data_IF_457404198867
#
_entry.id   IF_457404198867
#
_cell.length_a   1.000
_cell.length_b   1.000
_cell.length_c   1.000
_cell.angle_alpha   90.00
_cell.angle_beta   90.00
_cell.angle_gamma   90.00
#
_symmetry.space_group_name_H-M   'P 1'
#
loop_
_entity.id
_entity.type
_entity.pdbx_description
1 polymer ?
#
# COMPACT_ATOMS: atom_id res chain seq x y z
N UNK A 1 -14.37 -33.94 -2.70
CA UNK A 1 -15.28 -32.20 -3.44
C UNK A 1 -15.80 -31.38 -2.80
N UNK A 2 -16.71 -31.65 -1.23
CA UNK A 2 -17.26 -30.41 -1.04
C UNK A 2 -16.26 -29.38 -0.45
N UNK A 3 -14.97 -29.94 0.35
CA UNK A 3 -14.27 -28.91 1.67
C UNK A 3 -13.36 -27.98 0.11
N UNK A 4 -13.23 -28.79 -1.13
CA UNK A 4 -12.77 -27.71 -2.22
C UNK A 4 -13.51 -26.67 -3.22
N UNK A 5 -14.98 -27.15 -3.01
CA UNK A 5 -16.19 -26.23 -3.26
C UNK A 5 -16.42 -25.22 -2.23
N UNK A 6 -16.09 -25.33 -0.79
CA UNK A 6 -16.38 -24.41 0.11
C UNK A 6 -15.19 -23.24 0.17
N UNK A 7 -14.22 -23.77 0.25
CA UNK A 7 -12.73 -23.26 0.07
C UNK A 7 -12.82 -21.91 -1.27
N UNK A 8 -13.34 -23.02 -2.14
CA UNK A 8 -13.12 -21.55 -3.85
C UNK A 8 -14.69 -20.92 -3.15
N UNK A 9 -15.60 -21.38 -2.43
CA UNK A 9 -16.78 -20.02 -2.14
C UNK A 9 -16.51 -19.50 -1.21
N UNK A 10 -15.46 -19.41 -0.65
CA UNK A 10 -14.83 -18.43 0.68
C UNK A 10 -14.20 -17.87 -0.07
N UNK A 11 -13.47 -18.18 -0.53
CA UNK A 11 -11.96 -17.36 -1.61
C UNK A 11 -12.62 -15.96 -1.92
N UNK A 12 -13.81 -16.39 -3.45
CA UNK A 12 -14.38 -16.17 -4.09
C UNK A 12 -15.59 -14.88 -3.29
N UNK A 13 -16.20 -15.17 -2.23
CA UNK A 13 -16.57 -13.99 -1.26
C UNK A 13 -15.87 -12.95 -0.67
N UNK A 14 -14.53 -13.67 -0.68
CA UNK A 14 -13.64 -12.88 0.07
C UNK A 14 -13.05 -11.66 -1.12
N UNK A 15 -13.09 -11.57 -2.47
CA UNK A 15 -12.57 -11.23 -3.58
C UNK A 15 -13.68 -10.25 -3.79
N UNK A 16 -14.96 -10.51 -3.83
CA UNK A 16 -16.15 -10.03 -4.34
C UNK A 16 -16.05 -8.76 -2.67
N UNK A 17 -15.79 -9.32 -1.05
CA UNK A 17 -15.94 -8.53 -0.92
C UNK A 17 -14.79 -7.04 -0.89
N UNK A 18 -13.94 -7.90 -0.66
CA UNK A 18 -12.21 -6.70 -1.33
C UNK A 18 -13.03 -5.88 -2.23
N UNK A 19 -13.30 -6.34 -3.15
CA UNK A 19 -13.62 -5.02 -4.58
C UNK A 19 -14.59 -4.30 -3.92
N UNK A 20 -15.69 -4.65 -3.50
CA UNK A 20 -16.87 -3.86 -2.99
C UNK A 20 -16.30 -2.74 -1.88
N UNK A 21 -15.91 -2.94 -1.14
CA UNK A 21 -15.14 -1.69 -0.29
C UNK A 21 -14.56 -1.12 -0.60
N UNK A 22 -13.33 -1.95 -1.48
CA UNK A 22 -11.88 -1.04 -2.11
C UNK A 22 -12.41 0.00 -2.92
N UNK A 23 -13.87 -0.12 -3.89
CA UNK A 23 -14.85 0.70 -4.68
C UNK A 23 -15.43 1.46 -4.38
N UNK A 24 -15.81 1.01 -2.92
CA UNK A 24 -16.71 2.39 -2.06
C UNK A 24 -15.73 3.20 -1.76
N UNK A 25 -14.86 3.03 -1.30
CA UNK A 25 -14.29 3.80 -0.53
C UNK A 25 -13.05 4.48 -1.58
N UNK A 26 -12.74 4.09 -2.59
CA UNK A 26 -12.20 5.12 -3.72
C UNK A 26 -13.05 5.86 -4.10
N UNK A 27 -14.30 6.05 -4.16
CA UNK A 27 -15.45 6.79 -4.99
C UNK A 27 -14.91 7.80 -3.24
N UNK A 28 -15.04 7.62 -2.04
CA UNK A 28 -15.56 8.13 -0.91
C UNK A 28 -13.74 8.86 -1.21
N UNK A 29 -13.14 8.69 -1.45
CA UNK A 29 -11.39 9.62 -1.02
C UNK A 29 -11.80 10.16 -2.58
N UNK A 30 -12.10 10.03 -3.64
CA UNK A 30 -12.16 10.71 -4.52
C UNK A 30 -13.26 12.08 -4.70
N UNK A 31 -14.34 11.73 -4.10
CA UNK A 31 -15.30 12.97 -3.62
C UNK A 31 -14.67 13.79 -2.81
N UNK A 32 -13.57 12.84 -1.62
CA UNK A 32 -13.16 14.02 -0.44
C UNK A 32 -12.04 14.63 -1.20
N UNK A 33 -11.18 14.44 -2.09
CA UNK A 33 -10.23 15.10 -2.96
C UNK A 33 -10.69 15.78 -3.58
N UNK A 34 -11.76 16.12 -4.30
CA UNK A 34 -12.48 16.82 -5.21
C UNK A 34 -12.70 18.00 -4.35
N UNK A 35 -13.35 17.71 -3.41
CA UNK A 35 -13.52 18.84 -1.84
C UNK A 35 -12.02 19.73 -1.25
N UNK A 36 -10.73 19.34 -1.72
CA UNK A 36 -9.57 19.60 -0.94
C UNK A 36 -8.65 20.26 -1.90
N UNK A 37 -8.88 20.21 -2.61
CA UNK A 37 -7.63 20.59 -3.87
C UNK A 37 -7.94 21.88 -4.67
N UNK A 38 -7.50 22.96 -4.70
CA UNK A 38 -6.71 23.55 -5.78
C UNK A 38 -5.69 24.03 -6.55
N UNK A 39 -5.13 22.62 -6.49
CA UNK A 39 -3.73 22.03 -6.55
C UNK A 39 -3.75 20.82 -7.50
N UNK A 40 -3.63 20.97 -8.75
CA UNK A 40 -3.33 19.46 -9.41
C UNK A 40 -2.79 18.41 -9.11
N UNK A 41 -1.49 18.90 -9.08
CA UNK A 41 -0.48 18.15 -8.96
C UNK A 41 -0.42 17.42 -7.52
N UNK A 42 -1.14 17.81 -6.38
CA UNK A 42 -1.19 16.18 -5.26
C UNK A 42 -2.45 15.45 -5.35
N UNK A 43 -3.63 15.79 -6.44
CA UNK A 43 -4.13 14.81 -6.46
C UNK A 43 -4.09 13.52 -6.69
N UNK A 44 -3.12 13.60 -7.48
CA UNK A 44 -2.87 11.77 -8.00
C UNK A 44 -1.55 11.43 -7.07
N UNK A 45 -1.04 11.83 -6.56
CA UNK A 45 -0.23 11.26 -5.40
C UNK A 45 -1.27 11.15 -4.07
N UNK A 46 -2.18 11.77 -3.86
CA UNK A 46 -3.09 11.50 -2.53
C UNK A 46 -3.55 10.46 -3.18
N UNK A 47 -4.54 9.92 -4.53
CA UNK A 47 -4.78 9.06 -5.22
C UNK A 47 -3.93 8.03 -4.82
N UNK A 48 -3.05 8.03 -4.74
CA UNK A 48 -1.93 6.86 -5.05
C UNK A 48 -2.08 6.44 -3.82
N UNK A 49 -1.82 7.60 -2.72
CA UNK A 49 -1.53 7.32 -0.95
C UNK A 49 -2.33 6.74 -1.08
N UNK A 50 -3.74 7.59 -1.16
CA UNK A 50 -4.91 6.47 -0.21
C UNK A 50 -5.40 5.53 -0.66
N UNK A 51 -5.12 5.21 -1.65
CA UNK A 51 -5.50 3.72 -2.88
C UNK A 51 -4.25 2.39 -2.36
N UNK A 52 -3.16 3.07 -1.56
CA UNK A 52 -2.28 2.24 -1.26
C UNK A 52 -2.79 1.67 0.11
N UNK A 53 -3.28 2.77 0.81
CA UNK A 53 -3.62 2.69 2.48
C UNK A 53 -5.12 1.88 2.13
N UNK A 54 -6.00 2.15 1.24
CA UNK A 54 -7.25 1.57 1.15
C UNK A 54 -6.83 0.09 1.01
N UNK A 55 -5.65 -0.51 -0.35
CA UNK A 55 -5.35 -1.72 -0.33
C UNK A 55 -4.74 -2.80 1.01
N UNK A 56 -3.84 -1.62 1.51
CA UNK A 56 -3.37 -2.29 2.81
C UNK A 56 -4.44 -2.51 4.20
N UNK A 57 -5.05 -1.92 4.28
CA UNK A 57 -6.26 -2.05 5.03
C UNK A 57 -7.51 -3.18 4.80
N UNK A 58 -8.08 -3.10 3.59
CA UNK A 58 -8.89 -4.17 3.33
C UNK A 58 -8.21 -5.14 3.40
N UNK A 59 -6.85 -5.49 3.01
CA UNK A 59 -5.87 -6.55 2.84
C UNK A 59 -5.80 -6.73 4.60
N UNK A 60 -5.44 -6.02 5.54
CA UNK A 60 -5.33 -6.26 7.12
C UNK A 60 -6.87 -7.01 7.48
N UNK A 61 -7.83 -6.37 7.49
CA UNK A 61 -9.16 -7.04 7.97
C UNK A 61 -9.28 -9.04 7.18
N UNK A 62 -8.94 -8.96 5.97
CA UNK A 62 -8.63 -10.12 5.50
C UNK A 62 -7.87 -11.01 5.70
N UNK A 63 -6.78 -10.21 5.94
CA UNK A 63 -5.45 -10.96 6.95
C UNK A 63 -5.70 -11.57 8.01
N UNK A 64 -6.60 -10.80 9.39
CA UNK A 64 -7.11 -11.47 10.38
C UNK A 64 -7.75 -12.18 10.02
N UNK A 65 -9.23 -12.57 9.63
CA UNK A 65 -10.02 -13.62 9.06
C UNK A 65 -8.99 -14.83 8.90
N UNK A 66 -8.31 -14.90 8.09
CA UNK A 66 -7.17 -15.90 7.29
C UNK A 66 -6.43 -16.89 8.07
N UNK A 67 -6.31 -15.79 9.44
CA UNK A 67 -5.29 -16.31 10.54
C UNK A 67 -5.98 -17.51 11.08
N UNK A 68 -6.90 -17.37 11.51
CA UNK A 68 -8.06 -18.73 11.61
C UNK A 68 -7.69 -20.11 11.78
N UNK A 69 -7.21 -19.96 10.28
CA UNK A 69 -7.62 -21.23 9.60
C UNK A 69 -6.16 -22.14 9.56
N UNK A 70 -5.20 -21.60 9.51
CA UNK A 70 -3.72 -22.11 9.68
C UNK A 70 -4.02 -22.39 11.28
N UNK A 71 -3.83 -21.82 11.87
CA UNK A 71 -3.99 -22.26 13.41
C UNK A 71 -4.95 -23.37 13.75
N UNK A 72 -6.17 -23.63 13.38
CA UNK A 72 -7.39 -24.42 13.90
C UNK A 72 -6.87 -25.48 13.48
N UNK A 73 -6.13 -25.74 11.69
CA UNK A 73 -5.13 -26.66 11.11
C UNK A 73 -4.53 -27.46 11.50
N UNK A 74 -3.28 -26.50 12.06
CA UNK A 74 -2.23 -26.86 12.81
C UNK A 74 -2.67 -27.07 14.08
N UNK A 75 -3.25 -27.11 14.79
CA UNK A 75 -4.28 -28.05 16.09
C UNK A 75 -4.76 -29.14 15.77
N UNK A 76 -5.41 -29.17 14.74
CA UNK A 76 -6.41 -31.04 14.36
C UNK A 76 -4.72 -31.58 13.66
N UNK A 77 -3.85 -30.81 12.98
CA UNK A 77 -2.56 -32.35 12.81
C UNK A 77 -1.87 -32.63 14.09
N UNK A 78 -1.80 -31.20 14.84
CA UNK A 78 -0.95 -31.57 16.19
C UNK A 78 -1.84 -32.86 17.20
N UNK A 79 -3.11 -32.92 17.24
CA UNK A 79 -3.86 -33.98 17.68
C UNK A 79 -4.18 -34.69 16.60
N UNK A 80 -3.77 -34.81 16.02
CA UNK A 80 -4.32 -36.54 14.92
C UNK A 80 -2.69 -37.11 14.99
N UNK A 81 -1.29 -36.23 14.90
CA UNK A 81 0.12 -36.87 15.11
C UNK A 81 -0.25 -37.18 16.50
N UNK A 82 -0.42 -36.82 17.12
CA UNK A 82 -0.36 -37.09 18.83
C UNK A 82 -1.05 -38.78 18.99
N UNK A 83 -2.60 -38.78 18.14
CA UNK A 83 -3.04 -39.90 18.33
C UNK A 83 -2.20 -41.32 17.60
N UNK A 84 -1.22 -41.03 16.58
CA UNK A 84 -0.14 -42.00 16.35
C UNK A 84 0.94 -41.88 16.96
N UNK A 85 1.82 -41.02 17.36
CA UNK A 85 3.11 -41.00 17.71
C UNK A 85 3.01 -40.69 19.24
N UNK A 86 2.21 -40.59 20.19
CA UNK A 86 1.84 -40.13 21.41
C UNK A 86 3.25 -38.69 21.65
N UNK A 87 3.91 -38.17 22.72
CA UNK A 87 4.60 -37.24 23.02
C UNK A 87 5.90 -36.88 21.88
N UNK A 88 6.27 -38.52 21.29
CA UNK A 88 7.18 -37.28 20.29
C UNK A 88 7.02 -36.38 19.74
N UNK A 89 5.61 -36.43 19.77
CA UNK A 89 5.47 -35.07 18.26
C UNK A 89 6.24 -34.41 19.01
N UNK A 90 6.64 -33.83 19.99
CA UNK A 90 7.50 -32.46 20.62
C UNK A 90 8.43 -32.54 19.45
N UNK A 91 9.53 -33.62 19.31
CA UNK A 91 10.20 -33.32 18.49
C UNK A 91 9.90 -33.31 16.43
N UNK A 92 8.90 -33.80 15.85
CA UNK A 92 8.87 -33.84 14.64
C UNK A 92 8.11 -32.46 14.72
N UNK A 93 7.19 -31.49 15.45
CA UNK A 93 7.06 -30.69 15.01
C UNK A 93 8.04 -29.28 15.71
N UNK A 94 9.03 -29.67 16.55
CA UNK A 94 10.12 -28.70 17.00
C UNK A 94 11.30 -28.54 15.90
N UNK A 95 11.30 -29.71 15.05
CA UNK A 95 12.48 -29.97 13.70
C UNK A 95 11.66 -29.19 12.16
N UNK A 96 10.26 -29.43 12.23
CA UNK A 96 9.52 -28.26 11.69
C UNK A 96 9.33 -26.91 11.84
N UNK A 97 8.99 -26.59 12.84
CA UNK A 97 9.43 -24.92 13.45
C UNK A 97 10.37 -24.82 13.37
N UNK A 98 11.22 -25.57 13.48
CA UNK A 98 12.55 -25.10 13.24
C UNK A 98 13.49 -24.72 11.71
N UNK A 99 12.98 -25.65 10.75
CA UNK A 99 13.24 -25.54 9.59
C UNK A 99 12.43 -24.47 8.74
N UNK A 100 11.42 -24.80 9.02
CA UNK A 100 10.55 -23.73 8.71
C UNK A 100 11.14 -22.01 8.78
N UNK A 101 11.73 -21.24 10.53
CA UNK A 101 11.83 -20.06 11.14
C UNK A 101 13.55 -20.06 10.22
N UNK A 102 14.06 -21.16 9.35
CA UNK A 102 15.53 -20.47 9.06
C UNK A 102 14.58 -20.09 7.69
N UNK A 103 13.71 -20.98 6.85
CA UNK A 103 13.43 -20.69 5.79
C UNK A 103 12.64 -19.63 5.89
N UNK A 104 11.94 -19.00 6.74
CA UNK A 104 11.52 -17.51 6.68
C UNK A 104 12.66 -16.45 7.28
N UNK A 105 13.18 -16.60 7.78
CA UNK A 105 14.87 -16.08 7.55
C UNK A 105 15.31 -15.51 6.43
N UNK A 106 15.91 -16.20 5.67
CA UNK A 106 15.96 -16.53 4.47
C UNK A 106 14.93 -15.70 3.61
N UNK A 107 14.21 -15.84 3.46
CA UNK A 107 12.77 -14.98 2.60
C UNK A 107 13.17 -13.74 3.35
N UNK A 108 13.68 -13.31 4.71
CA UNK A 108 13.37 -11.91 5.15
C UNK A 108 14.50 -11.41 4.78
N UNK A 109 15.60 -11.64 4.73
CA UNK A 109 16.51 -10.82 4.69
C UNK A 109 16.60 -10.61 2.72
N UNK A 110 16.18 -11.57 1.85
CA UNK A 110 15.36 -11.12 0.52
C UNK A 110 14.43 -9.88 0.22
N UNK A 111 13.71 -10.13 1.18
CA UNK A 111 12.41 -9.09 1.08
C UNK A 111 13.08 -7.93 1.83
N UNK A 112 13.66 -7.58 2.75
CA UNK A 112 14.92 -6.55 3.54
C UNK A 112 15.42 -5.55 1.97
N UNK A 113 16.02 -6.81 1.54
CA UNK A 113 17.00 -6.02 0.27
C UNK A 113 16.38 -5.37 -0.35
N UNK A 114 15.08 -6.02 -1.27
CA UNK A 114 13.78 -5.84 -2.40
C UNK A 114 13.23 -4.46 -1.72
N UNK A 115 13.12 -4.28 -0.41
CA UNK A 115 12.54 -2.84 0.20
C UNK A 115 13.57 -1.47 0.15
N UNK A 116 14.91 -2.07 0.46
CA UNK A 116 16.05 -1.44 0.32
C UNK A 116 16.65 -1.02 -1.30
N UNK A 117 16.32 -1.77 -2.22
CA UNK A 117 16.39 -1.86 -3.66
C UNK A 117 15.05 -1.49 -4.60
N UNK A 118 13.90 -0.78 -3.35
CA UNK A 118 12.70 -0.26 -4.43
C UNK A 118 13.40 0.31 -5.59
N UNK A 119 13.02 -0.34 -6.92
CA UNK A 119 12.90 0.28 -7.92
C UNK A 119 12.78 1.77 -7.93
N UNK A 120 13.65 3.04 -8.02
CA UNK A 120 13.38 4.38 -8.03
C UNK A 120 12.42 4.38 -9.05
N UNK A 121 11.54 4.91 -8.16
CA UNK A 121 10.13 5.69 -8.16
C UNK A 121 10.22 6.73 -9.25
N UNK A 122 11.56 7.17 -9.57
CA UNK A 122 12.12 8.14 -10.80
C UNK A 122 12.37 7.83 -11.94
N UNK A 123 12.38 6.32 -11.73
CA UNK A 123 12.16 5.61 -13.55
C UNK A 123 10.78 5.69 -13.86
N UNK A 124 9.91 4.85 -13.34
CA UNK A 124 8.89 4.95 -13.22
C UNK A 124 7.84 6.16 -14.05
N UNK A 125 8.25 7.39 -12.90
CA UNK A 125 7.64 8.80 -12.70
C UNK A 125 8.25 9.45 -14.09
N UNK A 126 9.64 9.24 -13.85
CA UNK A 126 10.22 9.94 -15.55
C UNK A 126 10.07 9.54 -16.89
N UNK A 127 9.45 8.51 -16.81
CA UNK A 127 9.31 7.42 -18.08
C UNK A 127 7.55 8.46 -18.31
N UNK A 128 6.46 8.21 -17.52
CA UNK A 128 4.94 8.55 -17.99
C UNK A 128 5.11 10.34 -17.68
N UNK A 129 6.34 10.74 -17.10
CA UNK A 129 6.29 12.04 -17.80
C UNK A 129 6.89 12.40 -19.06
N UNK A 130 7.54 12.13 -19.58
CA UNK A 130 8.27 11.93 -21.03
C UNK A 130 7.36 11.30 -22.00
N UNK A 131 6.40 10.51 -21.76
CA UNK A 131 4.98 10.00 -22.84
C UNK A 131 4.56 10.91 -22.72
N UNK A 132 3.63 11.49 -22.09
CA UNK A 132 2.95 13.01 -22.93
C UNK A 132 3.64 13.89 -23.26
N UNK A 133 4.93 13.92 -23.40
CA UNK A 133 5.71 15.53 -23.83
C UNK A 133 6.62 14.50 -24.98
N UNK A 134 6.81 12.90 -25.29
CA UNK A 134 6.99 12.31 -26.43
C UNK A 134 7.52 13.36 -27.74
N UNK A 135 6.53 13.99 -28.42
CA UNK A 135 6.35 14.94 -29.56
C UNK A 135 7.79 16.06 -29.44
N UNK A 136 7.63 17.00 -28.04
CA UNK A 136 8.54 18.10 -28.09
C UNK A 136 10.13 17.47 -28.05
N UNK A 137 9.85 16.52 -27.22
CA UNK A 137 11.15 16.03 -26.72
C UNK A 137 12.21 15.30 -28.29
N UNK A 138 11.56 14.96 -28.98
CA UNK A 138 11.72 14.62 -30.25
C UNK A 138 12.03 15.59 -31.21
N UNK A 139 11.21 16.62 -31.19
CA UNK A 139 11.33 17.83 -32.17
C UNK A 139 12.81 18.68 -31.64
N UNK A 140 12.97 18.43 -30.21
CA UNK A 140 14.79 19.08 -29.74
C UNK A 140 15.61 18.58 -29.98
N UNK A 141 15.35 17.09 -30.47
CA UNK A 141 15.99 15.81 -30.21
C UNK A 141 17.08 15.74 -28.82
N UNK A 142 15.96 15.85 -28.03
CA UNK A 142 16.29 15.96 -26.43
C UNK A 142 15.95 14.08 -25.82
N UNK A 143 15.91 13.53 -26.64
CA UNK A 143 16.37 12.12 -26.52
C UNK A 143 17.49 11.92 -25.68
N UNK A 144 18.59 11.72 -25.73
CA UNK A 144 20.02 11.64 -25.15
C UNK A 144 19.90 12.14 -23.70
N UNK A 145 19.58 13.55 -23.90
CA UNK A 145 19.35 13.86 -22.29
C UNK A 145 18.48 13.26 -21.39
N UNK A 146 17.06 13.12 -21.81
CA UNK A 146 16.34 12.34 -21.02
C UNK A 146 16.50 10.92 -20.96
N UNK A 147 17.56 10.42 -21.65
CA UNK A 147 17.94 9.17 -21.58
C UNK A 147 19.08 8.96 -20.35
N UNK A 148 19.87 10.16 -20.66
CA UNK A 148 21.23 10.13 -19.55
C UNK A 148 20.40 10.51 -18.04
N UNK A 149 18.79 10.42 -17.99
CA UNK A 149 18.26 10.95 -16.81
C UNK A 149 18.05 9.77 -16.07
N UNK A 150 17.80 8.60 -16.97
CA UNK A 150 17.48 7.22 -16.08
C UNK A 150 18.47 6.79 -15.60
N UNK A 151 18.27 5.61 -14.82
CA UNK A 151 19.23 5.65 -14.06
C UNK A 151 19.75 4.20 -15.00
N UNK A 152 21.16 4.25 -15.11
CA UNK A 152 21.19 3.48 -16.10
C UNK A 152 21.39 1.93 -15.88
N UNK A 153 21.51 1.09 -16.77
CA UNK A 153 21.35 -0.19 -16.34
C UNK A 153 22.68 -1.04 -15.67
N UNK A 154 22.71 -0.50 -14.90
CA UNK A 154 23.83 -0.92 -13.53
C UNK A 154 22.71 -1.10 -12.64
N UNK A 155 21.64 -1.50 -12.85
CA UNK A 155 20.97 -1.77 -11.50
C UNK A 155 20.68 -3.65 -11.88
N UNK A 156 21.88 -4.05 -11.38
CA UNK A 156 21.92 -5.08 -11.30
C UNK A 156 20.80 -5.87 -10.45
N UNK A 157 20.49 -6.35 -11.10
CA UNK A 157 18.76 -7.11 -10.63
C UNK A 157 18.98 -8.66 -10.51
N UNK A 158 20.63 -9.38 -11.01
CA UNK A 158 20.79 -10.50 -11.20
C UNK A 158 21.18 -11.47 -9.85
N UNK A 159 21.87 -10.72 -8.99
CA UNK A 159 21.99 -10.41 -7.62
C UNK A 159 20.70 -11.20 -6.72
N UNK A 160 19.47 -10.36 -7.30
CA UNK A 160 18.34 -10.34 -6.19
C UNK A 160 17.36 -11.08 -6.86
N UNK A 161 17.36 -11.45 -8.45
CA UNK A 161 16.59 -12.03 -9.11
C UNK A 161 17.03 -13.86 -9.01
N UNK A 162 18.18 -13.78 -8.20
CA UNK A 162 18.82 -15.34 -7.72
C UNK A 162 18.55 -15.22 -6.59
N UNK A 163 18.68 -14.40 -5.62
CA UNK A 163 17.99 -14.50 -3.93
C UNK A 163 16.78 -14.93 -4.06
N UNK A 164 15.84 -14.36 -5.21
CA UNK A 164 14.50 -14.65 -4.91
C UNK A 164 14.09 -16.10 -5.53
N UNK A 165 14.95 -16.88 -6.50
CA UNK A 165 15.01 -18.05 -6.83
C UNK A 165 15.29 -18.94 -5.87
N UNK A 166 16.22 -18.65 -5.20
CA UNK A 166 16.75 -19.29 -4.26
C UNK A 166 16.15 -19.40 -2.51
N UNK A 167 15.53 -18.37 -2.46
CA UNK A 167 14.92 -18.56 -1.17
C UNK A 167 13.49 -19.53 -1.52
N UNK A 168 12.53 -18.97 -2.79
CA UNK A 168 11.95 -19.57 -3.04
C UNK A 168 12.22 -21.11 -3.29
N UNK A 169 13.31 -21.54 -3.82
CA UNK A 169 13.98 -23.48 -3.80
C UNK A 169 13.98 -23.51 -1.97
N UNK A 170 14.60 -23.10 -1.47
CA UNK A 170 14.77 -23.61 0.05
C UNK A 170 13.60 -23.30 0.21
N UNK A 171 12.55 -22.82 0.45
CA UNK A 171 11.37 -22.31 1.11
C UNK A 171 10.20 -24.25 0.33
N UNK A 172 10.69 -23.96 -0.93
CA UNK A 172 10.03 -25.42 -1.36
C UNK A 172 10.60 -27.05 -0.55
N UNK A 173 12.47 -26.49 -0.76
CA UNK A 173 12.78 -27.70 -0.20
C UNK A 173 12.61 -28.68 1.16
N UNK A 174 12.76 -26.99 1.85
CA UNK A 174 12.18 -27.23 3.32
C UNK A 174 10.69 -27.62 3.66
N UNK A 175 9.93 -27.45 2.94
CA UNK A 175 8.45 -28.32 3.19
C UNK A 175 8.82 -29.67 3.07
N UNK A 176 9.05 -30.48 2.14
CA UNK A 176 9.31 -31.74 1.94
C UNK A 176 10.45 -32.68 2.63
N UNK A 177 11.86 -31.59 2.56
CA UNK A 177 12.71 -32.52 3.80
C UNK A 177 12.40 -32.66 4.89
N UNK A 178 11.62 -31.52 5.35
CA UNK A 178 11.28 -31.65 7.08
C UNK A 178 10.25 -32.60 7.16
N UNK A 179 9.44 -33.65 6.15
CA UNK A 179 8.97 -34.87 6.83
C UNK A 179 10.05 -35.57 6.66
N UNK A 180 10.79 -35.83 5.71
CA UNK A 180 11.47 -37.05 5.68
C UNK A 180 12.95 -36.86 6.46
N UNK A 181 13.66 -35.72 6.95
CA UNK A 181 14.06 -35.44 8.25
C UNK A 181 13.42 -36.06 9.88
N UNK A 182 12.07 -34.99 9.92
CA UNK A 182 10.99 -35.93 11.12
C UNK A 182 10.76 -37.52 10.53
N UNK A 183 10.86 -38.13 9.96
CA UNK A 183 10.93 -39.74 8.91
C UNK A 183 12.24 -40.54 9.73
N UNK A 184 13.34 -39.48 9.28
CA UNK A 184 14.79 -40.25 9.73
C UNK A 184 15.37 -40.69 10.78
N UNK A 185 14.65 -39.72 11.32
CA UNK A 185 14.91 -39.57 13.26
C UNK A 185 14.33 -40.49 14.12
N UNK A 186 13.54 -40.90 13.98
CA UNK A 186 12.72 -41.87 14.45
C UNK A 186 12.93 -43.36 13.91
N UNK A 187 13.29 -44.08 14.37
CA UNK A 187 13.73 -45.39 13.49
C UNK A 187 12.11 -46.23 14.14
N UNK A 188 10.83 -46.25 12.99
CA UNK A 188 9.79 -47.24 12.95
C UNK A 188 9.63 -47.95 13.68
N UNK A 189 11.00 -49.37 13.67
CA UNK A 189 11.21 -50.56 14.02
C UNK A 189 10.21 -51.16 15.08
N UNK A 190 10.14 -49.97 16.19
CA UNK A 190 9.74 -49.82 17.71
C UNK A 190 7.96 -50.05 17.84
N UNK A 191 7.50 -49.23 16.31
CA UNK A 191 5.55 -49.10 16.44
C UNK A 191 5.06 -50.14 15.70
N UNK A 192 4.61 -50.85 15.52
CA UNK A 192 3.47 -51.47 14.83
C UNK A 192 2.81 -50.42 13.65
N UNK A 193 3.12 -50.25 13.24
CA UNK A 193 2.05 -48.99 12.62
C UNK A 193 1.37 -49.39 11.55
N UNK A 194 0.29 -49.32 11.27
CA UNK A 194 -0.26 -49.81 9.66
C UNK A 194 -0.31 -49.07 8.75
N UNK A 195 -0.28 -48.94 7.82
CA UNK A 195 -0.22 -48.44 6.52
C UNK A 195 -0.80 -46.94 6.40
N UNK A 196 -2.13 -47.47 7.01
CA UNK A 196 -2.76 -45.77 7.24
C UNK A 196 -2.25 -44.61 8.19
N UNK A 197 -1.70 -45.54 9.01
CA UNK A 197 -1.43 -44.40 10.39
C UNK A 197 -0.16 -43.78 9.74
N UNK A 198 0.68 -44.14 8.87
CA UNK A 198 2.07 -44.06 7.84
C UNK A 198 1.09 -43.02 7.08
N UNK A 199 0.84 -43.07 6.03
CA UNK A 199 -0.36 -42.31 5.41
C UNK A 199 -1.28 -40.84 6.15
N UNK A 200 -1.46 -41.20 7.00
CA UNK A 200 -1.83 -40.17 8.25
C UNK A 200 -1.32 -38.88 8.64
N UNK A 201 -0.03 -39.92 9.13
CA UNK A 201 1.44 -38.73 9.25
C UNK A 201 2.33 -38.54 8.56
N UNK A 202 2.33 -38.68 7.52
CA UNK A 202 2.85 -37.62 6.55
C UNK A 202 2.02 -36.92 5.93
N UNK A 203 0.66 -37.17 5.80
CA UNK A 203 -0.72 -36.29 5.20
C UNK A 203 -0.33 -34.81 6.59
N UNK A 204 -0.63 -35.27 8.08
CA UNK A 204 -0.56 -34.19 8.98
C UNK A 204 0.91 -33.31 8.83
N UNK A 205 1.93 -33.96 9.34
CA UNK A 205 3.43 -33.23 8.85
C UNK A 205 3.19 -32.57 7.49
N UNK A 206 3.26 -32.65 6.39
CA UNK A 206 3.15 -31.65 5.06
C UNK A 206 1.99 -30.77 5.76
N UNK A 207 0.73 -31.22 6.39
CA UNK A 207 -0.07 -30.06 6.64
C UNK A 207 0.36 -29.23 7.90
N UNK A 208 1.16 -29.50 8.59
CA UNK A 208 1.94 -29.03 9.66
C UNK A 208 2.55 -27.92 9.52
N UNK A 209 3.59 -28.23 8.60
CA UNK A 209 4.73 -27.57 7.82
C UNK A 209 4.02 -26.33 6.92
N UNK A 210 2.87 -26.40 6.14
CA UNK A 210 2.38 -25.54 5.15
C UNK A 210 1.12 -24.38 6.58
N UNK A 211 1.44 -24.95 7.75
CA UNK A 211 0.16 -24.02 8.47
C UNK A 211 1.65 -22.79 9.29
N UNK A 212 2.65 -23.78 9.56
CA UNK A 212 3.82 -22.96 10.13
C UNK A 212 3.89 -21.83 9.58
N UNK A 213 4.19 -22.22 7.73
CA UNK A 213 4.86 -21.35 6.79
C UNK A 213 3.88 -20.06 6.68
N UNK A 214 2.48 -20.41 6.59
CA UNK A 214 1.57 -19.68 6.31
C UNK A 214 1.48 -18.44 7.66
N UNK A 215 1.49 -18.96 8.79
CA UNK A 215 1.36 -18.72 10.30
C UNK A 215 2.62 -17.35 10.30
N UNK A 216 3.92 -17.91 10.26
CA UNK A 216 5.27 -17.03 9.70
C UNK A 216 4.88 -15.96 8.82
N UNK A 217 4.50 -16.20 7.52
CA UNK A 217 4.13 -14.96 6.79
C UNK A 217 3.03 -13.73 6.95
N UNK A 218 2.51 -14.41 7.94
CA UNK A 218 1.19 -13.94 8.60
C UNK A 218 1.85 -12.43 9.47
N UNK A 219 2.91 -13.08 10.47
CA UNK A 219 3.22 -12.06 11.26
C UNK A 219 3.85 -11.20 10.34
N UNK A 220 4.92 -11.47 9.07
CA UNK A 220 5.67 -10.79 8.49
C UNK A 220 4.61 -9.49 7.78
N UNK A 221 3.34 -9.84 7.60
CA UNK A 221 2.31 -8.65 6.96
C UNK A 221 1.77 -8.26 7.81
N UNK A 222 1.65 -8.62 8.98
CA UNK A 222 1.27 -7.38 10.24
C UNK A 222 1.88 -6.37 10.49
N UNK A 223 3.31 -6.74 10.38
CA UNK A 223 4.54 -5.32 10.73
C UNK A 223 4.79 -4.74 9.31
N UNK A 224 4.32 -5.21 8.55
CA UNK A 224 4.23 -4.22 7.26
C UNK A 224 3.04 -2.96 7.32
N UNK A 225 1.78 -3.34 7.78
CA UNK A 225 0.68 -3.14 8.06
C UNK A 225 0.61 -1.71 8.93
N UNK A 226 1.06 -2.60 10.20
CA UNK A 226 1.85 -1.37 11.56
C UNK A 226 3.04 -0.11 10.73
N UNK A 227 3.54 -0.78 10.14
CA UNK A 227 4.93 0.40 9.33
C UNK A 227 3.95 1.68 8.48
N UNK A 228 2.86 0.69 7.41
CA UNK A 228 1.76 2.01 6.84
C UNK A 228 1.38 2.63 7.51
N UNK A 229 0.66 2.20 8.84
CA UNK A 229 -0.40 3.37 9.50
C UNK A 229 0.60 3.85 10.25
N UNK A 230 1.92 4.04 10.99
CA UNK A 230 2.48 4.83 11.58
C UNK A 230 2.83 6.05 10.42
N UNK A 231 3.03 5.45 8.80
CA UNK A 231 3.60 6.06 7.96
C UNK A 231 2.53 7.48 7.65
N UNK A 232 1.20 6.31 7.49
CA UNK A 232 -0.35 7.40 7.73
C UNK A 232 -0.38 8.14 8.53
N UNK A 233 -0.35 7.94 9.63
CA UNK A 233 -0.46 8.68 10.69
C UNK A 233 0.27 10.21 11.02
N UNK A 234 1.43 9.95 10.69
CA UNK A 234 2.61 10.97 10.52
C UNK A 234 2.00 12.47 9.42
N UNK A 235 1.24 11.41 8.04
CA UNK A 235 1.31 12.39 7.00
C UNK A 235 -0.18 13.13 7.22
N UNK A 236 -1.08 12.22 8.03
CA UNK A 236 -2.19 12.75 8.05
C UNK A 236 -2.36 13.85 9.57
N UNK A 237 -1.89 14.11 10.21
CA UNK A 237 -1.22 14.45 11.49
C UNK A 237 -0.76 15.82 10.80
N UNK A 238 -0.63 16.05 9.60
CA UNK A 238 0.07 17.52 8.80
C UNK A 238 -1.44 18.13 8.30
N UNK A 239 -2.48 17.62 9.25
CA UNK A 239 -3.86 18.21 8.48
C UNK A 239 -3.97 19.63 8.58
N UNK A 240 -4.00 19.87 7.33
CA UNK A 240 -4.41 21.38 6.56
C UNK A 240 -5.45 22.00 7.78
N UNK A 241 -5.27 23.17 8.70
CA UNK A 241 -6.36 23.82 9.09
C UNK A 241 -6.99 24.55 7.62
N UNK A 242 -7.69 23.52 6.91
CA UNK A 242 -8.87 24.25 6.01
C UNK A 242 -9.51 25.21 7.06
N UNK A 243 -9.38 26.66 6.93
CA UNK A 243 -9.77 27.80 7.47
C UNK A 243 -10.89 27.52 6.23
N UNK A 244 -12.40 27.29 7.39
CA UNK A 244 -13.48 27.00 6.73
C UNK A 244 -14.05 28.33 6.10
N UNK A 245 -13.55 29.15 5.14
CA UNK A 245 -13.97 30.58 4.94
C UNK A 245 -15.51 30.96 5.05
N UNK A 246 -15.87 31.46 6.44
CA UNK A 246 -17.33 31.53 6.36
C UNK A 246 -17.98 32.03 5.16
N UNK A 247 -18.86 31.30 4.52
CA UNK A 247 -19.51 31.48 3.81
C UNK A 247 -20.30 32.40 4.05
N UNK A 248 -20.52 33.98 4.22
CA UNK A 248 -21.01 34.90 4.25
C UNK A 248 -22.65 35.34 3.73
N UNK A 249 -23.46 35.21 4.23
CA UNK A 249 -24.87 34.97 3.46
C UNK A 249 -25.10 35.75 2.58
N UNK A 250 -25.42 35.14 1.18
CA UNK A 250 -25.67 36.04 -0.18
C UNK A 250 -26.50 37.04 0.04
N UNK A 251 -26.62 38.46 0.66
CA UNK A 251 -26.82 39.28 0.08
C UNK A 251 -27.77 39.74 -0.95
N UNK A 252 -28.83 39.31 -1.40
CA UNK A 252 -29.56 39.46 -2.70
C UNK A 252 -29.58 41.19 -3.06
N UNK A 253 -29.47 41.56 -4.10
CA UNK A 253 -29.33 42.93 -5.08
C UNK A 253 -27.31 43.85 -4.66
N UNK A 254 -26.88 43.31 -3.69
CA UNK A 254 -25.48 43.67 -3.21
C UNK A 254 -24.22 43.08 -4.46
N UNK A 255 -22.89 43.66 -4.38
CA UNK A 255 -21.91 43.18 -5.33
C UNK A 255 -21.59 41.48 -4.89
N UNK A 256 -21.68 41.51 -6.34
CA UNK A 256 -21.16 39.49 -6.16
C UNK A 256 -19.99 39.51 -5.52
N UNK A 257 -18.85 40.42 -5.53
CA UNK A 257 -17.00 39.84 -5.16
C UNK A 257 -17.00 41.18 -4.32
N UNK A 258 -16.51 41.04 -3.06
CA UNK A 258 -16.12 42.33 -2.23
C UNK A 258 -14.68 41.65 -1.40
N UNK A 259 -13.94 42.15 -1.95
CA UNK A 259 -12.66 42.30 -1.00
C UNK A 259 -11.94 42.76 -0.75
N UNK A 260 -11.70 43.59 0.71
CA UNK A 260 -11.69 44.88 1.65
C UNK A 260 -9.91 44.54 2.66
N UNK A 261 -8.89 44.82 1.77
CA UNK A 261 -8.23 44.38 2.49
C UNK A 261 -7.39 43.34 2.86
N UNK A 262 -7.54 42.46 2.08
CA UNK A 262 -7.57 41.23 1.80
C UNK A 262 -6.10 40.60 1.54
N UNK A 263 -5.65 39.82 2.24
CA UNK A 263 -3.99 39.44 1.77
C UNK A 263 -4.06 37.42 1.52
N UNK A 264 -3.68 37.03 0.93
CA UNK A 264 -3.89 35.38 -0.06
C UNK A 264 -2.35 35.29 0.01
N UNK A 265 -2.15 34.15 0.42
CA UNK A 265 -1.10 33.21 0.63
C UNK A 265 -1.22 31.41 -0.33
N UNK A 266 -0.13 31.14 -0.79
CA UNK A 266 -0.14 29.58 -1.53
C UNK A 266 -0.71 28.92 0.12
N UNK A 267 -1.51 28.00 0.07
CA UNK A 267 -1.38 26.97 1.04
C UNK A 267 -0.37 26.60 1.60
N UNK A 268 0.21 26.73 2.57
CA UNK A 268 1.21 26.25 3.15
C UNK A 268 2.71 26.75 3.00
N UNK A 269 2.42 28.14 2.35
CA UNK A 269 3.48 29.63 2.64
C UNK A 269 2.95 30.65 3.82
N UNK A 270 3.87 30.86 4.17
CA UNK A 270 3.77 31.97 5.15
C UNK A 270 3.41 33.39 4.88
N UNK A 271 4.46 33.57 3.52
CA UNK A 271 4.44 34.80 2.91
C UNK A 271 3.17 35.29 1.77
N UNK A 272 2.18 36.27 2.06
CA UNK A 272 1.24 36.41 1.27
C UNK A 272 1.74 36.99 -0.18
N UNK A 273 1.32 36.09 -1.39
CA UNK A 273 1.70 35.96 -2.77
C UNK A 273 0.92 36.83 -3.60
N UNK A 274 -0.28 37.61 -2.98
CA UNK A 274 -1.35 38.24 -3.49
C UNK A 274 -1.80 39.63 -2.13
N UNK A 275 -1.87 40.31 -2.56
CA UNK A 275 -2.62 41.52 -1.46
C UNK A 275 -3.69 42.50 -2.11
N UNK A 276 -4.88 42.89 -2.01
CA UNK A 276 -5.53 43.01 -2.52
C UNK A 276 -5.90 44.36 -1.76
N UNK A 277 -6.19 46.01 -1.64
CA UNK A 277 -6.63 46.91 -1.24
C UNK A 277 -8.44 47.12 -0.63
N UNK A 278 -8.66 47.09 -2.14
CA UNK A 278 -10.03 47.29 -2.39
C UNK A 278 -10.87 46.66 -3.82
N UNK A 279 -11.69 45.78 -3.84
CA UNK A 279 -12.03 45.38 -5.14
C UNK A 279 -13.65 45.51 -4.67
N UNK A 280 -15.01 45.41 -5.62
CA UNK A 280 -16.47 45.32 -5.57
C UNK A 280 -16.67 45.38 -6.59
N UNK A 281 -17.58 44.12 -7.38
CA UNK A 281 -17.56 43.72 -8.82
C UNK A 281 -19.04 43.66 -8.51
N UNK A 282 -20.21 44.74 -9.09
CA UNK A 282 -21.45 43.84 -9.42
C UNK A 282 -22.02 43.31 -10.36
N UNK A 283 -23.02 42.68 -10.16
CA UNK A 283 -24.05 41.79 -10.59
C UNK A 283 -24.05 42.58 -12.22
N UNK A 284 -23.40 41.62 -13.28
CA UNK A 284 -23.82 42.04 -14.64
C UNK A 284 -22.54 43.32 -14.68
N UNK A 285 -21.23 43.20 -14.02
CA UNK A 285 -20.36 43.89 -14.69
C UNK A 285 -19.33 43.40 -15.38
N UNK A 286 -19.02 44.07 -16.59
CA UNK A 286 -17.99 43.28 -17.19
C UNK A 286 -16.29 43.75 -16.64
N UNK A 287 -15.59 43.91 -16.02
CA UNK A 287 -13.92 43.77 -15.72
C UNK A 287 -13.21 43.23 -16.32
N UNK A 288 -12.40 43.84 -16.88
CA UNK A 288 -10.98 43.86 -17.09
C UNK A 288 -9.86 44.10 -16.64
N UNK A 289 -9.30 42.81 -16.50
CA UNK A 289 -7.58 42.88 -15.29
C UNK A 289 -6.43 42.97 -16.42
N UNK A 290 -5.98 44.09 -16.14
CA UNK A 290 -4.52 43.81 -16.79
C UNK A 290 -3.40 44.32 -15.92
N UNK A 291 -2.11 44.14 -16.43
CA UNK A 291 -0.87 44.27 -15.59
C UNK A 291 0.36 43.10 -16.32
N UNK A 292 1.32 43.30 -15.73
CA UNK A 292 2.71 42.90 -16.52
C UNK A 292 2.81 40.97 -16.06
N UNK A 293 3.80 40.32 -17.17
CA UNK A 293 3.71 38.84 -16.35
C UNK A 293 3.88 38.86 -15.02
N UNK A 294 3.14 37.86 -14.54
CA UNK A 294 3.89 37.78 -13.11
C UNK A 294 3.19 38.35 -11.94
N UNK A 295 2.65 39.69 -12.17
CA UNK A 295 1.65 40.72 -11.56
C UNK A 295 0.21 40.09 -10.70
N UNK A 296 0.00 38.70 -10.30
CA UNK A 296 -1.11 38.31 -9.67
C UNK A 296 -1.77 38.18 -10.25
N UNK A 297 -2.32 38.18 -11.64
CA UNK A 297 -3.86 38.04 -12.09
C UNK A 297 -4.09 36.96 -11.62
N UNK A 298 -3.65 35.74 -11.96
CA UNK A 298 -4.41 34.18 -11.98
C UNK A 298 -4.23 33.92 -11.13
N UNK A 299 -3.53 34.60 -9.85
CA UNK A 299 -3.66 34.71 -8.21
C UNK A 299 -4.83 35.27 -7.83
N UNK A 300 -4.87 36.22 -8.64
CA UNK A 300 -6.54 37.06 -7.99
C UNK A 300 -7.55 36.22 -8.98
N UNK A 301 -7.78 35.34 -9.56
CA UNK A 301 -8.66 34.59 -10.06
C UNK A 301 -8.84 33.52 -8.94
N UNK A 302 -8.04 33.20 -8.84
CA UNK A 302 -7.89 32.02 -8.12
C UNK A 302 -8.16 32.01 -6.88
N UNK A 303 -7.80 33.59 -6.20
CA UNK A 303 -8.69 34.18 -4.60
C UNK A 303 -10.03 33.97 -4.90
N UNK A 304 -10.49 34.66 -5.44
CA UNK A 304 -11.92 34.74 -6.22
C UNK A 304 -12.45 33.35 -6.24
N UNK A 305 -12.08 32.24 -6.73
CA UNK A 305 -12.59 30.87 -6.41
C UNK A 305 -12.20 30.19 -5.25
N UNK A 306 -11.52 30.69 -4.73
CA UNK A 306 -11.43 30.22 -2.62
C UNK A 306 -10.21 29.32 -2.76
N UNK A 307 -9.37 29.01 -4.20
CA UNK A 307 -8.41 28.22 -4.14
C UNK A 307 -6.86 28.73 -3.21
N UNK A 308 -6.70 29.82 -2.68
CA UNK A 308 -6.06 30.64 -1.88
C UNK A 308 -6.58 30.86 -0.56
N UNK A 309 -5.36 30.82 0.21
CA UNK A 309 -5.66 31.03 1.72
C UNK A 309 -5.85 32.51 1.75
N UNK A 310 -6.87 32.91 2.52
CA UNK A 310 -6.80 33.62 2.80
C UNK A 310 -5.82 34.21 4.88
N UNK A 311 -4.86 35.11 4.46
CA UNK A 311 -4.27 35.63 5.59
C UNK A 311 -5.12 36.25 6.60
N UNK A 312 -5.26 35.80 8.05
CA UNK A 312 -6.35 36.14 9.12
C UNK A 312 -5.58 37.23 9.80
N UNK A 313 -4.79 37.13 9.33
CA UNK A 313 -3.50 37.52 10.18
C UNK A 313 -3.56 39.21 10.36
N UNK A 314 -4.45 40.14 9.62
CA UNK A 314 -4.36 41.97 9.37
C UNK A 314 -6.15 41.75 9.28
#
# INVERSE_FOLDING_TARGET
MLMRVLHIHHSAFRQRVKVQVGNALHLAVCRRSILETGSTHTLQSLLDERKVLLDAYVDSIFLLLNKLGPTIRLIGDIMLTYSVVGWRIVVLFGTILALTAVSEAISGVYKQRRLDRKRPRTLHTRITEMLPSILAIKLNSWESAFLSLLPGDNYDDRGTGFLKVLAAAVRRMTKEAAVLLALSVFPIPAMRLSNADIIRLIMSLKSAGSSCGELFQNVSQIAEIFRLERLIQGRLRQKRSVATTEISRYQKGGPRVVMNNASFAWFGQAEPALHMSSISIQDGELVAVTGQVGSGKSALLLAILGEMQLDERK
#
